data_IF_292599293982
#
_entry.id   IF_292599293982
#
_cell.length_a   1.000
_cell.length_b   1.000
_cell.length_c   1.000
_cell.angle_alpha   90.00
_cell.angle_beta   90.00
_cell.angle_gamma   90.00
#
_symmetry.space_group_name_H-M   'P 1'
#
loop_
_entity.id
_entity.type
_entity.pdbx_description
1 polymer ?
#
# COMPACT_ATOMS: atom_id res chain seq x y z
N UNK A 1 11.65 10.51 -12.09
CA UNK A 1 13.00 11.15 -12.55
C UNK A 1 13.88 9.70 -12.70
N UNK A 2 14.47 10.05 -14.40
CA UNK A 2 14.88 8.24 -14.24
C UNK A 2 16.62 8.15 -14.16
N UNK A 3 17.10 6.77 -14.13
CA UNK A 3 18.76 7.15 -13.74
C UNK A 3 19.20 5.45 -14.51
N UNK A 4 20.29 5.81 -15.10
CA UNK A 4 20.90 4.46 -16.23
C UNK A 4 21.09 3.26 -14.61
N UNK A 5 21.21 1.70 -15.46
CA UNK A 5 21.06 0.90 -14.00
C UNK A 5 22.36 0.49 -13.80
N UNK A 6 23.63 1.38 -14.69
CA UNK A 6 24.99 1.56 -13.71
C UNK A 6 25.45 2.30 -13.03
N UNK A 7 24.27 3.61 -13.11
CA UNK A 7 24.52 4.32 -11.74
C UNK A 7 23.53 3.98 -10.87
N UNK A 8 22.30 3.50 -11.26
CA UNK A 8 21.65 2.79 -10.20
C UNK A 8 22.33 1.77 -8.96
N UNK A 9 23.49 1.11 -9.66
CA UNK A 9 23.96 -0.18 -9.04
C UNK A 9 25.24 0.47 -8.05
N UNK A 10 25.92 2.12 -8.89
CA UNK A 10 26.95 2.25 -7.84
C UNK A 10 26.38 2.98 -6.51
N UNK A 11 25.34 3.90 -6.75
CA UNK A 11 24.29 4.52 -5.76
C UNK A 11 23.49 3.25 -5.06
N UNK A 12 23.38 2.33 -4.94
CA UNK A 12 21.99 1.95 -4.57
C UNK A 12 21.53 1.85 -3.33
N UNK A 13 22.04 2.23 -2.25
CA UNK A 13 21.83 1.93 -0.71
C UNK A 13 21.19 3.76 -0.82
N UNK A 14 22.14 4.86 -0.75
CA UNK A 14 21.33 6.18 -1.34
C UNK A 14 20.30 6.45 -1.87
N UNK A 15 19.58 5.49 -2.62
CA UNK A 15 18.92 5.70 -3.75
C UNK A 15 17.71 4.93 -3.18
N UNK A 16 18.06 3.52 -2.41
CA UNK A 16 17.13 3.39 -1.25
C UNK A 16 16.52 3.99 -0.46
N UNK A 17 17.65 4.69 0.38
CA UNK A 17 17.07 5.80 1.21
C UNK A 17 15.95 6.86 0.85
N UNK A 18 16.79 7.46 -0.23
CA UNK A 18 15.87 8.52 -0.41
C UNK A 18 14.43 8.10 -1.27
N UNK A 19 13.99 6.61 -1.72
CA UNK A 19 12.72 6.32 -2.36
C UNK A 19 12.09 6.58 -1.07
N UNK A 20 12.36 5.95 0.25
CA UNK A 20 11.55 6.16 1.23
C UNK A 20 11.76 6.88 1.89
N UNK A 21 12.21 8.10 2.00
CA UNK A 21 12.08 9.28 2.84
C UNK A 21 11.36 10.00 1.56
N UNK A 22 11.31 10.55 0.75
CA UNK A 22 10.81 11.05 -0.62
C UNK A 22 9.46 10.53 -1.24
N UNK A 23 9.19 9.07 -0.99
CA UNK A 23 8.14 8.36 -1.46
C UNK A 23 8.19 8.72 -2.75
N UNK A 24 9.29 8.83 -3.48
CA UNK A 24 9.11 9.42 -5.04
C UNK A 24 9.89 7.68 -5.70
N UNK A 25 8.91 7.38 -6.72
CA UNK A 25 9.58 6.35 -7.54
C UNK A 25 10.35 6.80 -8.22
N UNK A 26 11.65 5.94 -8.75
CA UNK A 26 12.52 6.49 -9.61
C UNK A 26 12.44 5.59 -11.20
N UNK A 27 12.61 5.59 -12.05
CA UNK A 27 12.40 4.36 -13.39
C UNK A 27 14.29 4.65 -13.10
N UNK A 28 15.02 2.89 -13.21
CA UNK A 28 15.61 2.88 -13.91
C UNK A 28 16.06 1.81 -15.18
N UNK A 29 16.48 2.91 -15.91
CA UNK A 29 16.83 2.64 -17.52
C UNK A 29 17.70 1.59 -18.00
N UNK A 30 17.53 0.69 -18.52
CA UNK A 30 18.85 -0.38 -19.36
C UNK A 30 18.25 -0.76 -20.74
N UNK A 31 19.61 -1.00 -21.28
CA UNK A 31 19.39 -2.24 -22.89
C UNK A 31 18.29 -3.52 -22.88
N UNK A 32 18.45 -3.23 -21.76
CA UNK A 32 17.80 -4.72 -21.62
C UNK A 32 16.05 -4.47 -21.07
N UNK A 33 15.64 -2.98 -20.41
CA UNK A 33 14.62 -2.99 -20.45
C UNK A 33 14.62 -2.30 -19.01
N UNK A 34 13.01 -1.82 -18.35
CA UNK A 34 13.44 -0.44 -17.51
C UNK A 34 13.16 -0.90 -16.59
N UNK A 35 12.92 -0.86 -15.02
CA UNK A 35 12.79 -1.19 -13.47
C UNK A 35 11.97 -0.28 -12.98
N UNK A 36 11.44 -0.41 -12.14
CA UNK A 36 11.33 0.98 -10.63
C UNK A 36 11.36 0.60 -9.67
N UNK A 37 12.48 1.60 -9.13
CA UNK A 37 12.65 1.26 -7.46
C UNK A 37 11.70 1.97 -6.75
N UNK A 38 10.89 2.11 -5.99
CA UNK A 38 9.72 2.54 -5.10
C UNK A 38 10.20 2.18 -3.45
N UNK A 39 9.56 2.65 -2.53
CA UNK A 39 9.36 1.91 -0.87
C UNK A 39 8.31 0.87 -1.31
N UNK A 40 8.50 -0.25 -0.27
CA UNK A 40 7.96 -1.43 -0.43
C UNK A 40 6.55 -1.59 0.49
N UNK A 41 5.80 -0.56 1.20
CA UNK A 41 5.12 0.22 1.40
C UNK A 41 3.97 0.53 0.32
N UNK A 42 4.45 1.14 -0.22
CA UNK A 42 4.15 1.75 -1.53
C UNK A 42 3.53 0.50 -2.48
N UNK A 43 4.18 0.42 -2.94
CA UNK A 43 4.74 -1.10 -3.56
C UNK A 43 2.89 -1.99 -2.90
N UNK A 44 3.00 -2.50 -2.09
CA UNK A 44 2.22 -3.38 -1.06
C UNK A 44 0.86 -2.50 -1.05
N UNK A 45 1.07 -1.15 -0.93
CA UNK A 45 -0.56 -0.14 -1.07
C UNK A 45 -0.99 -0.06 -2.58
N UNK A 46 -0.10 -0.51 -3.10
CA UNK A 46 -0.96 -0.98 -5.08
C UNK A 46 -1.15 -1.57 -5.26
N UNK A 47 -0.30 -3.02 -4.88
CA UNK A 47 -0.62 -4.26 -4.87
C UNK A 47 -2.24 -4.52 -4.67
N UNK A 48 -2.36 -4.45 -2.55
CA UNK A 48 -4.11 -4.44 -1.89
C UNK A 48 -4.98 -3.68 -2.88
N UNK A 49 -4.77 -2.33 -3.56
CA UNK A 49 -5.74 -1.19 -4.29
C UNK A 49 -6.27 -2.23 -5.53
N UNK A 50 -5.11 -2.60 -6.02
CA UNK A 50 -5.39 -3.27 -7.11
C UNK A 50 -6.23 -4.26 -7.10
N UNK A 51 -6.25 -5.28 -6.04
CA UNK A 51 -6.86 -6.38 -5.73
C UNK A 51 -7.92 -6.11 -5.56
N UNK A 52 -8.43 -4.93 -4.65
CA UNK A 52 -9.66 -4.59 -4.29
C UNK A 52 -10.51 -3.89 -5.72
N UNK A 53 -9.88 -3.14 -6.42
CA UNK A 53 -10.35 -2.36 -7.25
C UNK A 53 -10.55 -4.08 -8.96
N UNK A 54 -10.16 -4.85 -8.76
CA UNK A 54 -9.81 -6.44 -9.84
C UNK A 54 -11.17 -6.71 -10.04
N UNK A 55 -12.21 -6.26 -8.81
CA UNK A 55 -14.12 -6.75 -9.17
C UNK A 55 -14.51 -5.62 -9.46
N UNK A 56 -14.91 -5.52 -10.70
CA UNK A 56 -15.98 -3.71 -10.42
C UNK A 56 -17.22 -4.04 -9.69
N UNK A 57 -17.58 -5.08 -9.45
CA UNK A 57 -19.23 -5.25 -8.38
C UNK A 57 -18.22 -4.96 -7.01
N UNK A 58 -16.96 -5.13 -6.51
CA UNK A 58 -16.30 -5.02 -5.19
C UNK A 58 -15.75 -3.19 -4.96
N UNK A 59 -15.45 -3.10 -6.29
CA UNK A 59 -15.10 -1.35 -6.56
C UNK A 59 -16.28 -0.89 -5.99
N UNK A 60 -17.38 -1.10 -6.58
CA UNK A 60 -18.57 -0.04 -6.54
C UNK A 60 -18.99 -0.22 -5.51
N UNK A 61 -19.03 -1.34 -4.85
CA UNK A 61 -19.24 -1.49 -3.17
C UNK A 61 -18.62 -0.45 -2.19
N UNK A 62 -17.14 -1.08 -2.50
CA UNK A 62 -16.04 -0.24 -1.81
C UNK A 62 -16.27 1.78 -1.90
N UNK A 63 -16.56 2.04 -3.10
CA UNK A 63 -16.76 3.47 -3.15
C UNK A 63 -18.09 3.94 -2.42
N UNK A 64 -19.20 2.97 -2.50
CA UNK A 64 -20.61 3.15 -1.50
C UNK A 64 -20.32 2.95 -0.26
N UNK A 65 -19.50 2.65 0.16
CA UNK A 65 -19.47 2.46 1.37
C UNK A 65 -18.57 3.85 2.13
N UNK A 66 -17.70 4.10 0.90
CA UNK A 66 -17.03 5.24 1.18
C UNK A 66 -17.77 6.35 1.62
N UNK A 67 -18.49 6.45 0.31
CA UNK A 67 -19.58 7.48 0.33
C UNK A 67 -20.26 8.09 1.42
N UNK A 68 -20.90 6.47 1.82
CA UNK A 68 -21.83 6.78 3.02
C UNK A 68 -21.03 6.75 4.30
N UNK A 69 -19.87 6.52 4.61
CA UNK A 69 -18.96 6.99 5.33
C UNK A 69 -18.91 8.47 6.26
N UNK A 70 -18.49 9.19 4.41
CA UNK A 70 -18.33 10.44 4.73
C UNK A 70 -19.25 11.48 4.74
N UNK A 71 -21.12 11.06 4.74
CA UNK A 71 -22.00 11.33 4.81
C UNK A 71 -22.29 11.06 5.95
N UNK A 72 -21.47 10.80 6.98
CA UNK A 72 -22.15 9.89 8.20
C UNK A 72 -23.50 9.01 8.18
N UNK A 73 -23.54 8.22 6.86
CA UNK A 73 -24.17 7.33 6.95
C UNK A 73 -24.12 6.26 7.30
N UNK A 74 -23.56 5.98 8.67
CA UNK A 74 -22.87 4.70 9.97
C UNK A 74 -23.67 4.19 10.26
N UNK A 75 -23.67 2.62 10.91
CA UNK A 75 -24.04 2.22 11.92
C UNK A 75 -23.29 1.68 12.61
N UNK A 76 -23.07 1.65 13.73
CA UNK A 76 -21.90 1.34 15.02
C UNK A 76 -22.64 0.44 15.31
N UNK A 77 -21.96 -0.67 15.11
CA UNK A 77 -22.28 -1.81 16.01
C UNK A 77 -20.84 -2.32 16.91
N UNK A 78 -21.36 -3.14 17.83
CA UNK A 78 -20.30 -3.78 18.86
C UNK A 78 -19.49 -4.90 18.44
N UNK A 79 -18.32 -5.12 18.43
CA UNK A 79 -17.51 -5.97 17.93
C UNK A 79 -17.54 -7.33 18.41
N UNK A 80 -18.43 -8.51 17.61
CA UNK A 80 -18.40 -9.50 17.71
C UNK A 80 -17.09 -10.58 18.32
N UNK A 81 -16.54 -10.62 19.68
CA UNK A 81 -15.82 -10.87 19.82
C UNK A 81 -15.69 -12.70 20.49
N UNK A 82 -17.25 -12.97 20.29
CA UNK A 82 -17.71 -14.47 20.22
C UNK A 82 -16.48 -15.68 20.04
N UNK A 83 -15.18 -15.12 19.51
CA UNK A 83 -14.28 -16.30 18.57
C UNK A 83 -12.51 -15.67 19.27
N UNK A 84 -12.67 -14.67 20.27
CA UNK A 84 -11.86 -14.35 21.10
C UNK A 84 -11.67 -15.45 22.37
N UNK A 85 -10.50 -16.25 22.60
CA UNK A 85 -10.48 -17.15 24.00
C UNK A 85 -10.57 -16.02 24.82
N UNK A 86 -11.76 -16.57 26.12
CA UNK A 86 -12.22 -16.16 27.36
C UNK A 86 -10.58 -16.40 27.92
N UNK A 87 -10.21 -15.29 28.53
CA UNK A 87 -9.43 -15.26 29.27
C UNK A 87 -7.22 -14.82 28.98
N UNK A 88 -7.52 -13.73 28.97
CA UNK A 88 -5.69 -13.51 28.72
C UNK A 88 -6.17 -11.99 29.98
N UNK A 89 -5.60 -11.94 30.87
CA UNK A 89 -5.79 -11.13 32.03
C UNK A 89 -4.90 -9.80 31.16
N UNK A 90 -5.15 -8.45 31.24
CA UNK A 90 -4.41 -7.52 30.60
C UNK A 90 -3.60 -7.21 32.01
N UNK A 91 -2.11 -7.57 31.71
CA UNK A 91 -1.34 -7.13 32.51
C UNK A 91 -1.04 -5.20 32.28
N UNK A 92 -0.84 -5.07 33.73
CA UNK A 92 -0.96 -3.07 34.08
C UNK A 92 -0.01 -2.83 33.00
#
# INVERSE_FOLDING_TARGET
MSISASEARKTLFPLIERVNQDHEAIEIVSRKGNAVLMPADEYAAWQETAYLFRSPANARRLLDAYDRARAGKVQAHELDRSDEPADQPRGI
#
